data_IF_076724158339
#
_entry.id   IF_076724158339
#
_cell.length_a   1.000
_cell.length_b   1.000
_cell.length_c   1.000
_cell.angle_alpha   90.00
_cell.angle_beta   90.00
_cell.angle_gamma   90.00
#
_symmetry.space_group_name_H-M   'P 1'
#
loop_
_entity.id
_entity.type
_entity.pdbx_description
1 polymer ?
#
# COMPACT_ATOMS: atom_id res chain seq x y z
N UNK A 1 18.65 -5.40 -1.03
CA UNK A 1 18.60 -6.86 -1.67
C UNK A 1 19.30 -7.94 -0.59
N UNK A 2 21.20 -7.77 -0.35
CA UNK A 2 21.58 -8.62 0.55
C UNK A 2 21.03 -8.66 1.76
N UNK A 3 20.98 -7.16 2.42
CA UNK A 3 20.34 -7.00 3.58
C UNK A 3 19.09 -8.03 4.48
N UNK A 4 18.27 -8.35 3.23
CA UNK A 4 17.33 -9.23 3.25
C UNK A 4 17.63 -10.82 3.36
N UNK A 5 18.96 -10.98 2.74
CA UNK A 5 18.73 -12.41 2.90
C UNK A 5 19.05 -12.70 1.22
N UNK A 6 18.45 -11.67 0.64
CA UNK A 6 18.54 -12.18 -0.82
C UNK A 6 19.54 -12.21 -1.76
N UNK A 7 19.61 -12.47 -3.14
CA UNK A 7 20.84 -12.60 -4.23
C UNK A 7 20.01 -11.30 -5.46
N UNK A 8 20.50 -10.82 -5.75
CA UNK A 8 20.44 -10.68 -7.75
C UNK A 8 20.66 -11.11 -8.15
N UNK A 9 19.52 -11.82 -9.34
CA UNK A 9 20.11 -12.76 -10.46
C UNK A 9 20.38 -11.94 -11.99
N UNK A 10 21.63 -12.46 -12.88
CA UNK A 10 21.43 -11.39 -13.44
C UNK A 10 20.21 -12.07 -15.21
N UNK A 11 19.88 -12.66 -14.87
CA UNK A 11 18.80 -13.09 -15.80
C UNK A 11 17.28 -13.48 -15.10
N UNK A 12 16.01 -12.86 -15.87
CA UNK A 12 14.87 -12.99 -14.95
C UNK A 12 14.15 -14.52 -14.50
N UNK A 13 14.79 -15.48 -15.77
CA UNK A 13 14.63 -16.79 -15.62
C UNK A 13 14.98 -17.31 -14.08
N UNK A 14 16.14 -16.86 -14.04
CA UNK A 14 16.72 -17.40 -12.61
C UNK A 14 16.12 -16.60 -11.33
N UNK A 15 15.12 -15.61 -11.70
CA UNK A 15 14.83 -15.04 -9.85
C UNK A 15 13.56 -15.61 -9.54
N UNK A 16 13.36 -15.36 -7.74
CA UNK A 16 12.15 -16.49 -7.26
C UNK A 16 10.74 -14.99 -6.72
N UNK A 17 11.70 -13.73 -7.34
CA UNK A 17 10.99 -12.94 -7.03
C UNK A 17 11.32 -11.32 -7.73
N UNK A 18 10.32 -10.59 -8.36
CA UNK A 18 10.89 -9.47 -9.13
C UNK A 18 10.62 -7.98 -8.57
N UNK A 19 11.52 -7.37 -8.29
CA UNK A 19 11.54 -6.53 -7.61
C UNK A 19 11.32 -4.62 -8.37
N UNK A 20 10.31 -4.30 -8.19
CA UNK A 20 10.37 -3.26 -9.28
C UNK A 20 10.13 -1.85 -8.11
N UNK A 21 11.32 -0.96 -8.75
CA UNK A 21 11.21 -0.12 -8.51
C UNK A 21 10.91 1.37 -9.12
N UNK A 22 9.79 2.19 -8.71
CA UNK A 22 9.50 3.37 -9.66
C UNK A 22 9.78 4.77 -8.97
N UNK A 23 10.81 5.32 -9.84
CA UNK A 23 11.17 6.97 -9.42
C UNK A 23 10.75 7.56 -10.61
N UNK A 24 10.43 7.65 -11.65
CA UNK A 24 10.28 7.92 -12.79
C UNK A 24 8.55 8.97 -12.80
N UNK A 25 8.17 9.34 -11.42
CA UNK A 25 6.70 9.82 -11.75
C UNK A 25 6.62 10.99 -11.82
N UNK A 26 7.51 11.90 -12.81
CA UNK A 26 7.18 13.16 -13.51
C UNK A 26 7.56 12.72 -15.08
N UNK A 27 7.69 11.65 -15.58
CA UNK A 27 8.09 10.98 -17.01
C UNK A 27 6.46 10.67 -17.41
N UNK A 28 6.24 11.09 -18.40
CA UNK A 28 4.72 11.20 -19.31
C UNK A 28 4.55 9.71 -19.75
N UNK A 29 3.39 9.65 -19.06
CA UNK A 29 2.66 8.11 -19.17
C UNK A 29 3.88 6.92 -18.53
N UNK A 30 5.11 7.30 -17.89
CA UNK A 30 5.73 6.32 -17.04
C UNK A 30 5.32 5.55 -16.45
N UNK A 31 3.71 6.18 -15.54
CA UNK A 31 3.28 5.22 -14.57
C UNK A 31 2.47 4.34 -15.25
N UNK A 32 1.41 4.60 -16.19
CA UNK A 32 0.96 3.52 -17.08
C UNK A 32 1.63 2.44 -17.71
N UNK A 33 2.77 3.01 -18.28
CA UNK A 33 3.90 2.11 -18.76
C UNK A 33 4.48 0.48 -18.23
N UNK A 34 4.61 1.52 -16.91
CA UNK A 34 5.08 0.46 -15.78
C UNK A 34 4.23 -0.53 -14.99
N UNK A 35 2.80 0.27 -14.93
CA UNK A 35 1.62 -0.60 -14.34
C UNK A 35 1.80 -1.76 -15.52
N UNK A 36 1.59 -1.70 -16.47
CA UNK A 36 1.53 -2.63 -17.84
C UNK A 36 2.81 -3.71 -17.72
N UNK A 37 4.25 -3.07 -17.73
CA UNK A 37 5.03 -4.22 -17.69
C UNK A 37 4.78 -5.28 -16.39
N UNK A 38 4.20 -4.45 -14.98
CA UNK A 38 4.10 -4.83 -13.94
C UNK A 38 2.79 -6.38 -13.98
N UNK A 39 1.97 -5.63 -14.54
CA UNK A 39 0.87 -6.63 -14.97
C UNK A 39 1.33 -7.74 -15.94
N UNK A 40 1.85 -7.67 -17.25
CA UNK A 40 2.78 -8.44 -18.12
C UNK A 40 2.97 -9.56 -17.05
N UNK A 41 4.17 -9.76 -16.05
CA UNK A 41 4.90 -10.36 -15.37
C UNK A 41 4.08 -10.51 -14.03
N UNK A 42 3.13 -10.51 -13.69
CA UNK A 42 1.80 -11.01 -13.07
C UNK A 42 1.26 -11.79 -14.23
N UNK A 43 0.96 -12.09 -14.70
CA UNK A 43 -0.05 -12.82 -15.98
C UNK A 43 1.18 -13.85 -16.07
N UNK A 44 2.61 -13.62 -16.39
CA UNK A 44 3.32 -14.80 -16.52
C UNK A 44 3.67 -15.55 -15.02
N UNK A 45 2.82 -15.41 -14.11
CA UNK A 45 3.17 -15.87 -12.78
C UNK A 45 4.42 -15.65 -11.88
N UNK A 46 5.14 -14.74 -12.43
CA UNK A 46 5.97 -13.83 -11.31
C UNK A 46 5.47 -13.31 -10.05
N UNK A 47 6.26 -13.33 -9.04
CA UNK A 47 5.96 -12.58 -7.69
C UNK A 47 6.85 -11.56 -7.44
N UNK A 48 5.98 -10.21 -7.52
CA UNK A 48 6.15 -8.60 -7.57
C UNK A 48 6.80 -8.03 -6.46
N UNK A 49 7.65 -7.69 -6.01
CA UNK A 49 7.49 -6.31 -5.19
C UNK A 49 7.57 -5.28 -5.81
N UNK A 50 6.46 -4.09 -5.71
CA UNK A 50 6.55 -2.62 -5.81
C UNK A 50 7.44 -1.26 -5.08
N UNK A 51 8.41 -0.47 -5.03
CA UNK A 51 8.65 0.18 -4.09
C UNK A 51 8.04 1.49 -4.98
N UNK A 52 7.15 2.30 -5.13
CA UNK A 52 7.10 3.48 -5.10
C UNK A 52 7.99 4.57 -4.78
N UNK A 53 8.78 5.22 -5.35
CA UNK A 53 9.36 6.16 -4.83
C UNK A 53 9.43 7.56 -5.45
N UNK A 54 9.22 8.88 -4.10
CA UNK A 54 9.09 10.15 -4.81
C UNK A 54 10.76 10.37 -5.00
N UNK A 55 11.13 10.99 -5.93
CA UNK A 55 12.62 11.23 -6.17
C UNK A 55 12.56 13.05 -5.70
N UNK A 56 12.05 13.20 -5.66
CA UNK A 56 12.01 14.60 -5.36
C UNK A 56 11.56 14.99 -3.53
N UNK A 57 10.78 13.76 -2.86
CA UNK A 57 10.46 14.13 -1.91
C UNK A 57 9.47 15.47 -1.30
N UNK A 58 8.62 15.76 -2.15
CA UNK A 58 7.95 16.92 -2.07
C UNK A 58 6.29 16.22 -1.08
N UNK A 59 6.06 14.56 -2.11
CA UNK A 59 4.88 14.38 -1.31
C UNK A 59 4.96 13.40 -0.20
N UNK A 60 6.41 12.88 -0.05
CA UNK A 60 6.27 11.65 1.02
C UNK A 60 5.16 10.34 1.30
N UNK A 61 4.71 10.17 -0.21
CA UNK A 61 3.92 9.22 0.10
C UNK A 61 4.01 8.84 -2.00
N UNK A 62 2.64 8.08 -1.94
CA UNK A 62 2.35 7.08 -3.46
C UNK A 62 2.11 8.17 -4.67
N UNK A 63 2.48 8.09 -5.87
CA UNK A 63 2.20 8.70 -6.90
C UNK A 63 0.54 8.88 -7.61
N UNK A 64 0.35 9.59 -7.56
CA UNK A 64 -1.37 9.45 -8.10
C UNK A 64 -1.94 8.78 -9.15
N UNK A 65 -1.13 8.92 -10.31
CA UNK A 65 -1.30 8.44 -11.57
C UNK A 65 -1.25 6.60 -11.35
N UNK A 66 0.21 6.89 -10.69
CA UNK A 66 0.97 4.91 -10.38
C UNK A 66 -0.24 4.11 -9.79
N UNK A 67 -0.46 4.85 -8.39
CA UNK A 67 -0.95 4.06 -7.48
C UNK A 67 -2.91 3.69 -8.07
N UNK A 68 -3.53 4.57 -9.24
CA UNK A 68 -4.77 4.30 -9.38
C UNK A 68 -4.78 3.38 -10.53
N UNK A 69 -3.64 3.28 -11.39
CA UNK A 69 -3.79 2.44 -12.38
C UNK A 69 -3.25 0.87 -11.51
N UNK A 70 -2.28 1.05 -10.84
CA UNK A 70 -2.48 -0.39 -10.34
C UNK A 70 -3.75 -1.09 -9.32
N UNK A 71 -4.73 0.25 -9.16
CA UNK A 71 -5.59 -0.34 -8.66
C UNK A 71 -6.69 -0.25 -9.33
N UNK A 72 -7.04 -0.21 -10.62
CA UNK A 72 -7.90 -0.01 -11.72
C UNK A 72 -7.72 -1.86 -12.15
N UNK A 73 -6.15 -2.17 -12.49
CA UNK A 73 -5.85 -3.42 -13.25
C UNK A 73 -5.65 -4.74 -12.21
N UNK A 74 -6.13 -4.73 -10.82
CA UNK A 74 -6.47 -5.00 -9.74
C UNK A 74 -4.66 -5.58 -9.40
N UNK A 75 -3.97 -5.30 -9.81
CA UNK A 75 -2.33 -5.19 -9.60
C UNK A 75 -2.05 -5.42 -7.65
N UNK A 76 -3.07 -4.65 -7.26
CA UNK A 76 -2.95 -4.16 -5.92
C UNK A 76 -2.64 -5.55 -5.07
N UNK A 77 -3.46 -6.31 -5.34
CA UNK A 77 -3.93 -7.45 -4.70
C UNK A 77 -2.93 -8.52 -4.92
N UNK A 78 -2.26 -8.65 -6.33
CA UNK A 78 -1.14 -9.56 -6.46
C UNK A 78 0.25 -9.03 -6.04
N UNK A 79 0.27 -7.92 -5.60
CA UNK A 79 2.06 -7.72 -5.00
C UNK A 79 2.20 -9.01 -3.56
N UNK A 80 3.19 -9.24 -3.79
CA UNK A 80 3.95 -9.71 -2.61
C UNK A 80 4.56 -8.53 -1.79
N UNK A 81 4.84 -7.29 -1.95
CA UNK A 81 5.14 -6.50 -1.05
C UNK A 81 4.81 -4.93 -1.68
N UNK A 82 4.51 -3.77 -1.10
CA UNK A 82 4.46 -2.89 -1.25
C UNK A 82 4.63 -1.72 -0.71
N UNK A 83 5.42 -0.59 -1.08
CA UNK A 83 5.13 0.50 0.03
C UNK A 83 4.97 1.77 -0.77
N UNK A 84 5.14 3.21 -0.08
CA UNK A 84 5.84 4.71 -0.90
C UNK A 84 5.93 5.81 0.32
N UNK A 85 6.04 5.71 1.49
CA UNK A 85 5.99 5.96 2.41
C UNK A 85 7.74 6.82 2.14
N UNK A 86 7.32 8.06 2.62
CA UNK A 86 8.66 9.05 3.31
C UNK A 86 9.72 9.37 2.32
N UNK A 87 10.54 8.09 2.26
CA UNK A 87 11.74 8.37 1.82
C UNK A 87 11.86 6.72 0.92
N UNK A 88 13.06 6.57 0.20
CA UNK A 88 13.57 5.59 -0.78
C UNK A 88 14.18 4.86 0.21
N UNK A 89 14.55 5.06 1.47
CA UNK A 89 15.15 3.72 2.50
C UNK A 89 13.90 3.18 3.23
N UNK A 90 13.00 4.18 3.41
CA UNK A 90 12.12 3.48 4.25
C UNK A 90 10.60 3.04 3.04
N UNK A 91 10.79 3.19 1.90
CA UNK A 91 10.22 2.58 1.02
C UNK A 91 10.43 1.22 0.91
N UNK A 92 12.21 0.93 0.12
CA UNK A 92 12.64 -0.06 0.11
C UNK A 92 12.91 -0.84 1.13
N UNK A 93 13.10 -0.11 2.58
CA UNK A 93 12.99 -1.21 3.69
C UNK A 93 11.86 -1.83 3.90
N UNK A 94 10.85 -1.45 3.29
CA UNK A 94 9.41 -1.77 3.81
C UNK A 94 8.95 -2.48 3.04
N UNK A 95 9.10 -2.38 1.64
CA UNK A 95 8.59 -3.00 0.52
C UNK A 95 9.17 -4.67 0.05
N UNK A 96 10.94 -4.29 0.18
CA UNK A 96 11.31 -5.89 0.13
C UNK A 96 11.81 -6.95 0.75
N UNK A 97 12.05 -6.46 2.42
CA UNK A 97 11.78 -7.69 3.09
C UNK A 97 10.21 -8.10 3.22
N UNK A 98 9.25 -7.28 3.66
CA UNK A 98 8.08 -7.59 3.39
C UNK A 98 7.49 -9.27 2.54
N UNK A 99 7.93 -8.28 0.94
CA UNK A 99 7.55 -9.25 -0.12
C UNK A 99 8.66 -10.57 -0.34
N UNK A 100 10.11 -10.64 0.65
CA UNK A 100 10.76 -11.50 0.58
C UNK A 100 9.83 -12.82 1.76
N UNK A 101 9.63 -11.81 3.06
CA UNK A 101 8.89 -12.77 4.18
C UNK A 101 7.50 -13.67 3.80
N UNK A 102 6.55 -12.96 3.20
CA UNK A 102 5.40 -13.25 2.58
C UNK A 102 5.91 -13.99 1.01
N UNK A 103 7.00 -14.09 0.33
CA UNK A 103 7.08 -15.91 -0.86
C UNK A 103 8.27 -16.46 0.26
N UNK A 104 8.50 -16.20 1.09
CA UNK A 104 8.97 -17.49 2.13
C UNK A 104 7.97 -18.36 2.70
N UNK A 105 6.75 -17.49 3.64
CA UNK A 105 5.70 -18.37 3.73
C UNK A 105 4.58 -18.94 2.80
N UNK A 106 4.83 -18.42 1.51
CA UNK A 106 4.27 -18.66 0.33
C UNK A 106 4.86 -20.49 0.31
N UNK A 107 6.29 -20.38 -0.06
CA UNK A 107 7.02 -21.79 -0.02
C UNK A 107 6.74 -22.52 1.10
N UNK A 108 6.95 -22.44 2.26
CA UNK A 108 6.69 -23.03 3.51
C UNK A 108 5.80 -23.09 4.23
N UNK A 109 5.11 -22.44 4.48
CA UNK A 109 3.37 -22.51 5.21
C UNK A 109 2.22 -22.55 4.86
N UNK A 110 2.23 -23.25 3.29
CA UNK A 110 0.75 -23.30 2.44
C UNK A 110 -0.11 -24.39 2.98
N UNK A 111 1.01 -25.68 3.47
CA UNK A 111 0.69 -27.40 3.95
C UNK A 111 -0.91 -27.13 4.54
N UNK A 112 -1.37 -25.95 5.43
CA UNK A 112 -2.56 -26.18 6.03
C UNK A 112 -3.73 -25.11 5.63
N UNK A 113 -4.13 -25.38 5.35
CA UNK A 113 -5.72 -24.69 5.31
C UNK A 113 -5.41 -23.74 6.13
N UNK A 114 -5.90 -23.25 6.96
CA UNK A 114 -6.24 -22.51 8.47
C UNK A 114 -4.31 -21.76 7.97
N UNK A 115 -3.55 -22.26 8.01
CA UNK A 115 -2.15 -21.73 7.92
C UNK A 115 -2.14 -20.86 6.79
N UNK A 116 -2.47 -20.92 5.50
CA UNK A 116 -2.17 -20.76 4.07
C UNK A 116 -3.24 -19.45 4.40
N UNK A 117 -4.49 -19.54 5.08
CA UNK A 117 -5.45 -18.21 5.56
C UNK A 117 -5.06 -17.08 6.43
N UNK A 118 -4.35 -17.18 7.03
CA UNK A 118 -3.75 -16.63 8.06
C UNK A 118 -2.54 -15.98 6.76
N UNK A 119 -1.56 -16.41 6.51
CA UNK A 119 -0.66 -15.94 5.50
C UNK A 119 -1.12 -15.03 4.70
N UNK A 120 -2.68 -15.57 3.89
CA UNK A 120 -3.00 -14.22 3.19
C UNK A 120 -3.99 -13.69 3.63
N UNK A 121 -4.51 -13.27 5.04
CA UNK A 121 -5.33 -12.17 5.19
C UNK A 121 -4.08 -11.56 5.78
N UNK A 122 -2.91 -11.91 6.42
CA UNK A 122 -1.96 -10.67 7.01
C UNK A 122 -1.24 -10.30 5.98
N UNK A 123 -1.43 -10.82 4.57
CA UNK A 123 -1.27 -10.07 3.00
C UNK A 123 -1.81 -8.55 2.82
N UNK A 124 -3.12 -9.36 2.64
CA UNK A 124 -4.25 -8.78 2.14
C UNK A 124 -4.60 -7.54 3.43
N UNK A 125 -4.18 -7.26 4.60
CA UNK A 125 -4.15 -6.56 5.53
C UNK A 125 -2.59 -5.37 5.17
N UNK A 126 -1.65 -5.97 5.23
CA UNK A 126 -0.40 -5.17 4.88
C UNK A 126 -0.21 -4.20 3.35
N UNK A 127 -1.31 -4.78 2.61
CA UNK A 127 -0.91 -4.23 1.29
C UNK A 127 -1.68 -2.94 1.47
N UNK A 128 -2.99 -3.76 1.81
CA UNK A 128 -4.06 -2.47 2.00
C UNK A 128 -3.56 -1.32 2.90
N UNK A 129 -3.24 -1.72 3.82
CA UNK A 129 -2.99 -0.64 4.96
C UNK A 129 -1.79 0.38 4.12
N UNK A 130 -0.96 -0.55 3.57
CA UNK A 130 0.73 0.50 3.14
C UNK A 130 -0.15 1.21 1.79
N UNK A 131 -1.06 0.60 1.24
CA UNK A 131 -1.88 1.72 -0.10
C UNK A 131 -3.13 2.68 0.81
N UNK A 132 -3.86 2.32 1.78
CA UNK A 132 -4.16 3.65 3.02
C UNK A 132 -3.25 4.42 3.08
N UNK A 133 -1.99 4.18 4.08
CA UNK A 133 -1.62 4.89 4.44
C UNK A 133 -0.62 5.72 3.42
N UNK A 134 0.42 5.24 3.11
CA UNK A 134 1.64 5.42 1.94
C UNK A 134 0.66 6.56 0.60
N UNK A 135 -0.70 6.32 0.20
CA UNK A 135 -1.43 6.55 -0.56
C UNK A 135 -1.97 7.11 -0.25
N UNK A 136 -3.56 7.42 0.37
CA UNK A 136 -4.51 8.22 0.87
C UNK A 136 -4.22 9.09 1.58
N UNK A 137 -3.77 8.42 2.69
CA UNK A 137 -3.23 9.31 3.74
C UNK A 137 -2.08 10.13 3.45
N UNK A 138 -1.19 9.89 3.08
CA UNK A 138 0.10 10.95 2.96
C UNK A 138 -0.42 11.64 1.65
N UNK A 139 -0.68 11.06 0.91
CA UNK A 139 -0.57 11.87 -0.64
C UNK A 139 -2.05 12.94 -0.72
N UNK A 140 -2.74 12.62 -0.17
CA UNK A 140 -4.48 13.40 -0.01
C UNK A 140 -4.76 13.56 1.27
N UNK A 141 -5.06 12.79 1.92
CA UNK A 141 -5.67 13.53 3.69
C UNK A 141 -4.79 14.73 3.93
N UNK A 142 -3.49 13.78 4.35
CA UNK A 142 -2.72 14.79 4.89
C UNK A 142 -2.32 16.56 4.26
N UNK A 143 -2.75 16.87 3.01
CA UNK A 143 -2.83 17.31 2.08
C UNK A 143 -3.76 18.41 2.46
N UNK A 144 -5.24 17.55 2.29
CA UNK A 144 -6.36 18.78 3.08
C UNK A 144 -6.19 19.31 4.26
N UNK A 145 -5.92 18.26 5.59
CA UNK A 145 -5.61 18.33 6.62
C UNK A 145 -4.69 19.81 7.32
N UNK A 146 -3.60 19.64 6.20
CA UNK A 146 -2.59 20.73 6.46
C UNK A 146 -3.56 21.79 5.83
N UNK A 147 -4.41 22.25 4.72
CA UNK A 147 -5.27 23.21 4.39
C UNK A 147 -6.36 23.85 6.08
N UNK A 148 -6.80 22.47 5.90
CA UNK A 148 -7.83 22.70 7.23
C UNK A 148 -7.18 23.22 8.58
N UNK A 149 -6.07 23.13 8.85
CA UNK A 149 -4.98 23.54 9.99
C UNK A 149 -4.83 24.99 9.36
N UNK A 150 -4.04 25.33 8.54
CA UNK A 150 -4.24 26.79 7.93
C UNK A 150 -5.15 27.51 8.03
N UNK A 151 -6.33 26.89 7.55
CA UNK A 151 -6.92 27.90 7.72
C UNK A 151 -7.42 28.14 9.10
N UNK A 152 -7.59 27.57 9.97
CA UNK A 152 -7.65 27.74 11.23
C UNK A 152 -6.97 28.47 11.78
N UNK A 153 -5.31 28.85 11.17
CA UNK A 153 -4.16 29.31 11.48
C UNK A 153 -3.63 29.09 12.70
N UNK A 154 -3.65 27.22 12.70
CA UNK A 154 -3.12 26.30 13.82
C UNK A 154 -1.20 25.85 13.48
N UNK A 155 -0.85 25.12 14.06
CA UNK A 155 0.95 24.96 13.88
C UNK A 155 0.55 23.36 13.44
N UNK A 156 1.00 22.74 12.19
CA UNK A 156 0.92 21.66 11.82
C UNK A 156 1.99 20.34 12.78
N UNK A 157 2.82 21.16 13.01
CA UNK A 157 4.03 20.53 13.69
C UNK A 157 3.66 20.44 14.96
N UNK A 158 3.14 20.95 16.04
CA UNK A 158 2.49 21.18 17.55
C UNK A 158 0.74 21.93 17.62
N UNK A 159 -0.20 20.91 17.49
CA UNK A 159 -1.04 20.94 17.71
C UNK A 159 -1.58 20.81 19.35
N UNK A 160 -2.22 21.55 20.15
CA UNK A 160 -2.88 20.89 21.19
C UNK A 160 -4.27 19.97 20.88
N UNK A 161 -4.22 19.23 21.94
CA UNK A 161 -5.35 18.13 21.79
C UNK A 161 -6.52 18.42 21.48
N UNK A 162 -7.31 19.49 21.83
CA UNK A 162 -8.39 19.57 21.53
C UNK A 162 -8.08 20.52 19.94
N UNK A 163 -7.24 20.56 19.00
CA UNK A 163 -6.90 21.38 17.52
C UNK A 163 -6.75 19.82 17.35
N UNK A 164 -5.77 18.38 18.00
CA UNK A 164 -5.93 17.54 17.52
C UNK A 164 -7.49 17.08 16.82
N UNK A 165 -8.03 16.73 18.02
CA UNK A 165 -9.24 16.25 17.84
C UNK A 165 -10.42 16.56 16.56
N UNK A 166 -9.81 17.94 16.51
CA UNK A 166 -10.97 18.24 15.25
C UNK A 166 -10.06 18.35 14.13
N UNK A 167 -8.63 17.87 13.52
CA UNK A 167 -7.98 17.34 12.75
C UNK A 167 -8.54 16.09 12.95
N UNK A 168 -8.43 15.18 13.60
CA UNK A 168 -8.61 13.75 13.44
C UNK A 168 -10.49 13.85 13.10
N UNK A 169 -11.26 14.53 13.51
CA UNK A 169 -12.54 13.91 12.86
C UNK A 169 -12.44 14.42 11.72
N UNK A 170 -11.77 15.89 11.43
CA UNK A 170 -11.96 15.94 9.85
C UNK A 170 -11.55 14.86 8.99
N UNK A 171 -10.29 14.54 9.27
CA UNK A 171 -9.39 13.39 8.41
C UNK A 171 -9.81 12.41 7.98
N UNK A 172 -10.54 11.53 9.43
CA UNK A 172 -11.50 10.36 9.70
C UNK A 172 -12.47 10.38 8.61
N UNK A 173 -13.41 11.21 8.26
CA UNK A 173 -14.23 11.31 7.19
C UNK A 173 -13.58 10.89 5.75
N UNK A 174 -12.42 11.86 5.43
CA UNK A 174 -11.71 12.01 4.21
C UNK A 174 -10.92 10.25 4.33
N UNK A 175 -10.53 9.73 5.55
CA UNK A 175 -10.50 8.21 5.15
C UNK A 175 -11.59 7.27 5.02
N UNK A 176 -12.45 7.40 5.63
CA UNK A 176 -13.30 6.84 5.58
C UNK A 176 -14.05 6.38 4.06
N UNK A 177 -14.10 7.78 3.45
CA UNK A 177 -14.36 7.36 1.99
C UNK A 177 -13.33 7.16 1.51
N UNK A 178 -12.10 7.24 1.32
CA UNK A 178 -10.63 6.34 0.82
C UNK A 178 -11.03 5.28 1.26
N UNK A 179 -10.99 4.90 2.47
CA UNK A 179 -11.37 2.96 2.58
C UNK A 179 -12.08 2.73 1.99
N UNK A 180 -13.22 3.47 1.81
CA UNK A 180 -14.89 2.13 0.93
C UNK A 180 -13.99 2.31 -0.92
N UNK A 181 -13.50 3.65 -1.60
CA UNK A 181 -12.85 3.42 -2.18
C UNK A 181 -12.26 2.34 -2.65
N UNK A 182 -11.12 2.40 -1.62
CA UNK A 182 -10.06 1.42 -1.65
C UNK A 182 -10.45 0.18 -1.24
N UNK A 183 -11.58 -0.58 -0.67
CA UNK A 183 -12.14 -2.02 -0.64
C UNK A 183 -13.20 -1.93 -1.99
N UNK A 184 -13.54 -1.09 -2.10
CA UNK A 184 -14.21 -1.53 -3.65
C UNK A 184 -12.99 -2.02 -4.85
N UNK A 185 -12.22 -1.48 -5.04
CA UNK A 185 -11.08 -1.59 -6.04
C UNK A 185 -10.20 -2.81 -5.11
N UNK A 186 -10.08 -2.97 -3.78
CA UNK A 186 -8.68 -4.40 -3.86
C UNK A 186 -9.82 -5.41 -3.62
N UNK A 187 -11.30 -5.32 -3.26
CA UNK A 187 -12.16 -7.01 -3.59
C UNK A 187 -13.07 -6.54 -4.12
N UNK A 188 -13.93 -5.73 -4.85
CA UNK A 188 -14.92 -5.29 -5.82
C UNK A 188 -14.39 -6.00 -7.45
N UNK A 189 -13.36 -6.29 -7.90
CA UNK A 189 -12.61 -6.69 -9.15
C UNK A 189 -13.79 -7.21 -9.47
N UNK A 190 -13.68 -7.69 -11.01
CA UNK A 190 -14.75 -8.60 -11.66
C UNK A 190 -14.76 -9.74 -11.48
N UNK A 191 -15.87 -10.36 -10.34
CA UNK A 191 -16.01 -11.67 -9.86
C UNK A 191 -15.59 -12.74 -11.24
N UNK A 192 -15.68 -12.68 -12.34
CA UNK A 192 -15.11 -13.51 -13.12
C UNK A 192 -13.73 -13.68 -13.41
N UNK A 193 -12.60 -12.70 -12.94
CA UNK A 193 -11.58 -12.80 -13.01
C UNK A 193 -10.85 -13.09 -11.67
N UNK A 194 -11.25 -12.57 -10.74
CA UNK A 194 -11.56 -13.04 -9.34
C UNK A 194 -10.82 -14.67 -9.02
N UNK A 195 -9.48 -15.22 -8.69
CA UNK A 195 -9.63 -16.19 -8.75
C UNK A 195 -11.29 -16.71 -8.04
N UNK A 196 -11.70 -18.02 -8.32
CA UNK A 196 -12.87 -18.22 -7.51
C UNK A 196 -12.86 -18.53 -6.07
N UNK A 197 -11.49 -18.34 -5.58
CA UNK A 197 -11.14 -18.70 -4.25
C UNK A 197 -10.69 -17.45 -3.60
N UNK A 198 -11.37 -17.00 -3.92
CA UNK A 198 -10.88 -15.10 -3.23
C UNK A 198 -11.38 -15.03 -1.61
N UNK A 199 -10.53 -15.30 -0.84
CA UNK A 199 -10.69 -15.75 0.91
C UNK A 199 -10.87 -14.28 1.14
N UNK A 200 -10.44 -13.60 1.48
CA UNK A 200 -10.86 -12.03 1.80
C UNK A 200 -11.72 -11.84 0.81
N UNK A 201 -12.62 -11.08 1.60
CA UNK A 201 -13.93 -10.58 0.97
C UNK A 201 -14.00 -8.94 0.97
N UNK A 202 -13.47 -8.58 2.19
CA UNK A 202 -14.11 -6.73 2.30
C UNK A 202 -12.78 -6.65 3.78
N UNK A 203 -12.81 -5.11 3.66
CA UNK A 203 -11.98 -4.79 4.98
C UNK A 203 -13.02 -4.16 5.57
N UNK A 204 -13.26 -3.91 7.21
CA UNK A 204 -14.07 -3.16 8.10
C UNK A 204 -13.46 -2.84 8.84
N UNK A 205 -14.20 -1.86 9.69
CA UNK A 205 -13.84 -1.56 11.53
C UNK A 205 -12.71 0.05 11.14
N UNK A 206 -12.86 0.55 10.07
CA UNK A 206 -11.53 1.04 9.97
C UNK A 206 -11.23 2.18 11.51
N UNK A 207 -10.02 2.57 11.74
CA UNK A 207 -10.14 3.51 13.13
C UNK A 207 -8.67 4.74 12.54
N UNK A 208 -8.60 6.01 12.82
CA UNK A 208 -7.94 6.83 12.54
C UNK A 208 -7.76 7.87 13.66
N UNK A 209 -6.15 8.12 14.18
CA UNK A 209 -5.60 8.78 15.16
C UNK A 209 -4.68 9.62 14.70
N UNK A 210 -4.46 10.51 14.98
CA UNK A 210 -3.19 11.58 15.45
C UNK A 210 -1.99 11.32 16.46
N UNK A 211 -1.23 10.54 16.59
CA UNK A 211 -0.61 10.04 17.31
C UNK A 211 0.51 10.65 18.50
N UNK A 212 0.94 12.18 17.45
CA UNK A 212 1.75 13.07 18.05
C UNK A 212 1.48 14.39 17.73
N UNK A 213 0.24 14.75 18.01
CA UNK A 213 -0.17 15.79 18.08
C UNK A 213 0.39 16.44 16.83
N UNK A 214 0.66 16.12 15.83
CA UNK A 214 1.15 16.37 14.38
C UNK A 214 0.52 15.66 13.04
N UNK A 215 0.25 16.41 12.02
CA UNK A 215 0.09 15.48 10.97
C UNK A 215 1.04 14.70 9.86
N UNK A 216 2.53 14.50 10.90
CA UNK A 216 3.57 13.69 10.15
C UNK A 216 3.53 12.36 9.64
N UNK A 217 2.61 11.81 11.08
CA UNK A 217 2.50 10.08 11.00
C UNK A 217 0.90 10.34 11.47
N UNK A 218 -0.38 8.98 10.71
CA UNK A 218 -1.23 8.70 11.72
C UNK A 218 -0.85 7.43 11.94
N UNK A 219 -1.96 6.64 12.95
CA UNK A 219 -2.39 5.78 12.65
C UNK A 219 -3.42 5.12 12.33
N UNK A 220 -3.38 3.76 11.60
CA UNK A 220 -4.47 3.59 10.84
C UNK A 220 -4.99 1.77 10.81
N UNK A 221 -5.81 1.66 11.36
CA UNK A 221 -6.05 0.26 11.39
C UNK A 221 -7.52 -0.46 11.47
N UNK A 222 -7.90 -1.48 10.74
CA UNK A 222 -8.93 -2.56 10.40
C UNK A 222 -8.72 -3.82 10.27
N UNK A 223 -9.70 -4.36 10.10
CA UNK A 223 -10.17 -5.90 9.77
C UNK A 223 -10.24 -6.27 8.60
N UNK A 224 -9.73 -7.52 8.17
CA UNK A 224 -9.68 -7.86 6.96
C UNK A 224 -10.83 -9.09 7.18
N UNK A 225 -11.86 -9.11 6.41
CA UNK A 225 -12.55 -10.00 6.68
C UNK A 225 -12.26 -11.69 5.72
N UNK A 226 -12.80 -12.59 6.00
CA UNK A 226 -12.24 -13.56 5.23
C UNK A 226 -13.16 -14.81 5.43
N UNK A 227 -13.06 -15.37 3.97
CA UNK A 227 -14.45 -16.60 4.23
C UNK A 227 -14.01 -18.05 5.16
N UNK A 228 -14.45 -18.85 5.79
CA UNK A 228 -13.77 -19.96 6.78
C UNK A 228 -14.00 -21.05 5.80
#
# INVERSE_FOLDING_TARGET
IKATGSREVQNEKDADLLFYVYPSRFEAGRAVSFVEEITVNIKKGKRIIVADIDPKGDVQGGDKVFTNELGKRGVLRELNGYASWNTAGNTIGTALPHGVVFALAQAKLMKSKDTANRVQAAQDWFVFHRVLDDFYYHTLVRAEAKNFIAQNKWNPFRLSDAETEKVEQFSQKLMLESFTELSNIYFGGDKNDLPKNSMCQEASNMTFDLPWNRTFEAEIDFQIICRN
#
